data_IF_280850546923
#
_entry.id   IF_280850546923
#
_cell.length_a   1.000
_cell.length_b   1.000
_cell.length_c   1.000
_cell.angle_alpha   90.00
_cell.angle_beta   90.00
_cell.angle_gamma   90.00
#
_symmetry.space_group_name_H-M   'P 1'
#
loop_
_entity.id
_entity.type
_entity.pdbx_description
1 polymer ?
#
# COMPACT_ATOMS: atom_id res chain seq x y z
N UNK A 1 10.16 2.25 10.26
CA UNK A 1 9.68 2.42 9.14
C UNK A 1 8.51 3.62 9.81
N UNK A 2 7.96 4.64 9.40
CA UNK A 2 7.32 5.73 9.72
C UNK A 2 6.21 5.54 8.95
N UNK A 3 4.77 5.76 10.16
CA UNK A 3 3.27 5.61 9.69
C UNK A 3 2.82 7.05 10.23
N UNK A 4 1.98 7.52 9.39
CA UNK A 4 1.00 8.10 9.52
C UNK A 4 -0.33 7.28 9.49
N UNK A 5 -0.89 7.30 10.45
CA UNK A 5 -2.14 6.25 10.86
C UNK A 5 -3.29 7.62 11.54
N UNK A 6 -3.06 8.83 11.01
CA UNK A 6 -4.46 9.90 11.23
C UNK A 6 -5.35 9.84 10.83
N UNK A 7 -5.69 9.06 9.52
CA UNK A 7 -6.80 8.64 9.11
C UNK A 7 -7.17 7.31 8.66
N UNK A 8 -7.03 6.32 9.80
CA UNK A 8 -7.23 4.88 9.72
C UNK A 8 -8.89 4.76 9.95
N UNK A 9 -9.75 6.45 10.13
CA UNK A 9 -10.91 5.76 10.48
C UNK A 9 -11.48 5.58 8.76
N UNK A 10 -11.03 6.06 7.87
CA UNK A 10 -11.17 6.50 6.69
C UNK A 10 -11.22 4.92 5.64
N UNK A 11 -10.77 4.14 6.45
CA UNK A 11 -11.03 2.61 5.65
C UNK A 11 -11.58 1.69 6.83
N UNK A 12 -11.90 0.61 6.41
CA UNK A 12 -12.57 -0.60 7.19
C UNK A 12 -11.96 -1.04 8.48
N UNK A 13 -11.99 -1.86 9.37
CA UNK A 13 -11.07 -2.59 10.22
C UNK A 13 -10.46 -3.40 9.64
N UNK A 14 -11.29 -4.85 8.16
CA UNK A 14 -10.09 -5.31 7.48
C UNK A 14 -9.41 -4.85 6.36
N UNK A 15 -9.53 -3.81 5.98
CA UNK A 15 -8.87 -2.69 5.50
C UNK A 15 -7.52 -2.29 6.22
N UNK A 16 -7.59 -1.79 7.13
CA UNK A 16 -6.74 -1.65 8.33
C UNK A 16 -6.12 -2.96 8.59
N UNK A 17 -6.43 -3.96 8.72
CA UNK A 17 -5.35 -5.44 8.95
C UNK A 17 -4.74 -5.77 7.41
N UNK A 18 -4.95 -5.83 6.26
CA UNK A 18 -4.93 -5.92 4.89
C UNK A 18 -3.10 -4.49 4.72
N UNK A 19 -3.79 -3.55 5.17
CA UNK A 19 -3.02 -2.40 5.66
C UNK A 19 -1.63 -2.55 5.60
N UNK A 20 -1.51 -3.16 7.47
CA UNK A 20 -0.48 -3.44 7.92
C UNK A 20 0.10 -4.28 7.99
N UNK A 21 -0.64 -5.85 6.96
CA UNK A 21 0.24 -6.72 6.48
C UNK A 21 0.91 -6.12 5.35
N UNK A 22 0.51 -5.77 4.53
CA UNK A 22 0.83 -5.01 3.19
C UNK A 22 2.38 -4.09 4.02
N UNK A 23 2.44 -3.40 4.83
CA UNK A 23 3.27 -2.84 5.46
C UNK A 23 4.85 -3.76 6.09
N UNK A 24 3.92 -5.02 6.72
CA UNK A 24 5.11 -5.85 6.91
C UNK A 24 5.54 -6.56 6.18
N UNK A 25 5.50 -6.54 4.61
CA UNK A 25 6.02 -6.90 3.54
C UNK A 25 6.40 -6.12 3.05
N UNK A 26 6.82 -4.58 3.33
CA UNK A 26 7.13 -3.85 2.23
C UNK A 26 8.62 -3.71 1.88
N UNK A 27 8.92 -3.50 0.93
CA UNK A 27 10.41 -3.49 0.16
C UNK A 27 10.87 -2.25 0.26
N UNK A 28 12.20 -2.08 -0.40
CA UNK A 28 12.75 -0.70 -1.20
C UNK A 28 11.91 0.19 -1.53
N UNK A 29 11.72 1.62 -1.45
CA UNK A 29 10.70 2.42 -2.24
C UNK A 29 9.18 2.30 -2.20
N UNK A 30 9.39 1.69 -0.57
CA UNK A 30 7.37 1.39 -0.45
C UNK A 30 6.77 0.46 -1.54
N UNK A 31 7.32 -0.45 -2.30
CA UNK A 31 6.77 -1.23 -2.93
C UNK A 31 6.70 -2.34 -2.14
N UNK A 32 5.53 -2.95 -2.98
CA UNK A 32 4.78 -4.45 -1.87
C UNK A 32 5.15 -5.74 -3.08
N UNK A 33 5.30 -6.29 -2.61
CA UNK A 33 4.64 -7.55 -4.19
C UNK A 33 3.42 -8.69 -3.43
N UNK A 34 1.98 -8.31 -3.76
CA UNK A 34 1.56 -8.81 -3.90
C UNK A 34 1.16 -10.20 -3.56
N UNK A 35 1.68 -10.51 -5.17
CA UNK A 35 1.18 -12.22 -5.37
C UNK A 35 1.57 -13.12 -3.63
N UNK A 36 2.76 -12.50 -2.89
CA UNK A 36 3.41 -12.89 -1.95
C UNK A 36 2.60 -13.40 -0.91
N UNK A 37 1.21 -12.86 -0.95
CA UNK A 37 0.19 -12.88 0.04
C UNK A 37 -1.04 -14.23 -0.10
N UNK A 38 -0.76 -14.44 -1.60
CA UNK A 38 -2.03 -15.53 -1.68
C UNK A 38 -1.82 -16.36 -0.54
N UNK A 39 -0.93 -16.50 -0.08
CA UNK A 39 -0.99 -17.78 1.18
C UNK A 39 -1.57 -17.50 2.66
N UNK A 40 -1.26 -15.83 2.90
CA UNK A 40 -2.48 -15.21 3.88
C UNK A 40 -3.63 -14.72 3.85
N UNK A 41 -4.03 -14.22 2.71
CA UNK A 41 -5.40 -14.17 1.85
C UNK A 41 -5.90 -14.51 0.42
N UNK A 42 -6.65 -14.97 0.51
CA UNK A 42 -7.73 -15.31 -0.96
C UNK A 42 -7.19 -14.25 -1.42
N UNK A 43 -7.10 -14.51 -3.15
CA UNK A 43 -7.18 -13.29 -4.01
C UNK A 43 -8.01 -12.34 -4.13
N UNK A 44 -9.43 -13.03 -4.14
CA UNK A 44 -10.63 -12.15 -3.99
C UNK A 44 -10.83 -11.25 -2.72
N UNK A 45 -10.43 -11.75 -1.55
CA UNK A 45 -10.34 -10.98 -0.72
C UNK A 45 -9.59 -9.65 -0.60
N UNK A 46 -8.42 -10.05 -1.26
CA UNK A 46 -7.06 -9.50 -1.45
C UNK A 46 -7.03 -8.28 -2.04
N UNK A 47 -7.74 -8.52 -3.31
CA UNK A 47 -8.33 -7.65 -4.48
C UNK A 47 -9.11 -6.33 -3.84
N UNK A 48 -10.33 -6.91 -3.17
CA UNK A 48 -11.30 -6.25 -2.37
C UNK A 48 -10.59 -4.88 -2.10
N UNK A 49 -9.83 -5.74 -0.98
CA UNK A 49 -9.36 -4.60 0.29
C UNK A 49 -8.12 -3.76 -0.45
N UNK A 50 -7.50 -3.97 -1.49
CA UNK A 50 -6.29 -3.43 -1.93
C UNK A 50 -7.41 -2.13 -2.93
N UNK A 51 -8.50 -2.67 -3.79
CA UNK A 51 -9.42 -1.25 -4.18
C UNK A 51 -9.80 -0.37 -3.25
N UNK A 52 -10.26 -0.83 -1.81
CA UNK A 52 -10.41 0.40 -1.03
C UNK A 52 -9.37 0.94 -0.32
N UNK A 53 -8.15 0.39 -0.50
CA UNK A 53 -6.84 1.16 0.15
C UNK A 53 -6.56 2.04 -1.09
N UNK A 54 -6.47 1.72 -2.20
CA UNK A 54 -6.58 2.47 -3.47
C UNK A 54 -7.10 3.77 -3.33
N UNK A 55 -8.73 3.66 -3.42
CA UNK A 55 -9.83 4.35 -3.40
C UNK A 55 -9.37 5.91 -2.38
N UNK A 56 -9.01 5.30 -1.38
CA UNK A 56 -8.41 6.54 -0.24
C UNK A 56 -6.80 6.94 -0.07
N UNK A 57 -6.11 6.47 -1.72
CA UNK A 57 -4.90 6.64 -1.93
C UNK A 57 -4.08 6.43 -0.86
N UNK A 58 -4.53 5.36 -0.03
CA UNK A 58 -3.07 4.53 1.20
C UNK A 58 -2.17 3.57 -0.15
N UNK A 59 -2.32 3.02 -1.45
CA UNK A 59 -1.84 2.84 -2.19
C UNK A 59 -2.37 2.80 -3.85
N UNK A 60 -0.83 2.51 -4.73
CA UNK A 60 -1.57 3.10 -6.38
C UNK A 60 -0.79 1.42 -7.01
N UNK A 61 -1.54 1.13 -8.12
CA UNK A 61 -0.97 -0.16 -8.92
C UNK A 61 0.62 0.58 -9.21
N UNK A 62 1.64 -0.27 -9.46
CA UNK A 62 2.42 -0.10 -9.95
C UNK A 62 2.28 -1.27 -11.57
N UNK A 63 2.06 -2.23 -11.38
CA UNK A 63 1.89 -3.52 -12.13
C UNK A 63 0.75 -4.75 -11.34
N UNK A 64 0.66 -5.62 -12.14
CA UNK A 64 -0.40 -6.72 -11.68
C UNK A 64 -0.11 -7.13 -10.41
N UNK A 65 1.75 -7.35 -10.39
CA UNK A 65 1.38 -8.05 -8.73
C UNK A 65 2.22 -7.60 -7.78
N UNK A 66 2.26 -5.76 -7.74
CA UNK A 66 2.80 -5.38 -7.29
C UNK A 66 2.49 -3.73 -6.93
N UNK A 67 2.00 -3.60 -5.86
CA UNK A 67 1.59 -2.28 -5.33
C UNK A 67 2.60 -1.59 -4.54
N UNK A 68 2.70 0.13 -4.60
CA UNK A 68 3.28 1.14 -3.86
C UNK A 68 2.25 1.83 -2.61
N UNK A 69 3.30 1.77 -1.48
CA UNK A 69 2.79 2.24 -0.51
C UNK A 69 2.45 3.84 -0.56
N UNK A 70 1.58 4.87 -0.21
CA UNK A 70 2.10 6.26 -0.66
C UNK A 70 3.30 6.50 0.75
N UNK A 71 3.81 6.98 0.18
CA UNK A 71 5.07 8.08 1.05
C UNK A 71 4.31 8.79 1.95
N UNK A 72 3.15 9.39 1.59
CA UNK A 72 2.61 10.24 2.68
C UNK A 72 2.43 9.65 3.97
N UNK A 73 2.03 8.30 3.95
CA UNK A 73 1.20 8.09 5.22
C UNK A 73 2.35 7.05 5.59
N UNK A 74 3.32 6.69 4.46
CA UNK A 74 4.73 5.78 5.28
C UNK A 74 5.58 5.64 4.84
N UNK A 75 6.68 5.31 5.11
CA UNK A 75 7.76 5.25 4.25
C UNK A 75 9.05 4.20 5.39
N UNK A 76 9.43 3.80 4.37
CA UNK A 76 10.57 3.08 5.12
C UNK A 76 12.05 3.72 4.53
N UNK A 77 12.34 4.19 3.60
CA UNK A 77 14.03 4.63 3.89
C UNK A 77 13.69 6.13 3.29
N UNK A 78 14.49 6.57 1.56
CA UNK A 78 14.19 7.39 1.25
C UNK A 78 12.98 8.08 0.86
N UNK A 79 12.19 8.90 1.73
CA UNK A 79 10.72 9.60 1.37
C UNK A 79 10.84 10.23 -0.08
N UNK A 80 11.72 11.23 -0.25
CA UNK A 80 11.85 12.18 -1.22
C UNK A 80 11.84 11.23 -2.54
N UNK A 81 12.53 10.38 -2.71
CA UNK A 81 12.36 9.41 -3.67
C UNK A 81 11.04 8.63 -4.14
N UNK A 82 10.94 8.45 -2.89
CA UNK A 82 9.74 7.72 -3.08
C UNK A 82 8.42 8.39 -3.06
N UNK A 83 8.21 9.51 -2.81
CA UNK A 83 7.30 10.65 -3.42
C UNK A 83 7.37 11.11 -4.35
N UNK A 84 8.63 11.03 -5.67
CA UNK A 84 8.76 11.28 -6.91
C UNK A 84 8.00 10.41 -7.18
N UNK A 85 8.33 8.98 -7.30
CA UNK A 85 7.75 7.75 -8.31
C UNK A 85 6.29 7.45 -7.66
N UNK A 86 5.70 8.06 -6.47
CA UNK A 86 4.62 8.22 -6.09
C UNK A 86 3.72 9.33 -6.71
N UNK A 87 4.36 10.51 -7.51
CA UNK A 87 3.93 11.22 -8.15
C UNK A 87 3.51 10.70 -9.49
N UNK A 88 5.09 10.26 -9.92
CA UNK A 88 4.68 9.85 -11.59
C UNK A 88 3.52 9.18 -11.56
N UNK A 89 3.37 7.89 -10.88
CA UNK A 89 2.65 7.04 -10.72
C UNK A 89 1.26 7.33 -11.06
N UNK A 90 1.09 8.23 -10.08
CA UNK A 90 -0.70 8.99 -10.11
C UNK A 90 -1.08 9.64 -10.81
N UNK A 91 0.28 10.82 -11.86
CA UNK A 91 -0.28 10.86 -12.81
C UNK A 91 -0.25 10.62 -14.23
N UNK A 92 -0.11 9.78 -14.02
CA UNK A 92 -0.43 8.27 -15.45
C UNK A 92 -2.00 8.46 -15.28
#
# INVERSE_FOLDING_TARGET
>A
MHLDLGRQEEISLIGSAVLMLLISRVQASNLVNVAGLKDVLCRRTLQKYILELRSKEFVVMVNKNTVMLSPYRCWREDRTKAISTWRRLCTN
#
